data_IF_704396909497
#
_entry.id   IF_704396909497
#
_cell.length_a   1.000
_cell.length_b   1.000
_cell.length_c   1.000
_cell.angle_alpha   90.00
_cell.angle_beta   90.00
_cell.angle_gamma   90.00
#
_symmetry.space_group_name_H-M   'P 1'
#
loop_
_entity.id
_entity.type
_entity.pdbx_description
1 polymer ?
#
# COMPACT_ATOMS: atom_id res chain seq x y z
N UNK A 1 -13.41 11.61 8.12
CA UNK A 1 -14.46 10.99 7.66
C UNK A 1 -14.83 10.20 8.79
N UNK A 2 -14.31 9.08 9.59
CA UNK A 2 -14.54 8.65 10.74
C UNK A 2 -14.68 9.39 12.04
N UNK A 3 -14.31 10.91 11.81
CA UNK A 3 -14.22 11.36 12.99
C UNK A 3 -15.60 12.01 12.73
N UNK A 4 -15.92 12.34 11.98
CA UNK A 4 -17.35 12.92 11.39
C UNK A 4 -18.54 12.34 11.93
N UNK A 5 -18.17 10.65 11.27
CA UNK A 5 -19.07 9.59 11.89
C UNK A 5 -19.29 9.26 13.15
N UNK A 6 -17.85 9.54 14.29
CA UNK A 6 -18.30 9.23 15.60
C UNK A 6 -18.72 10.05 16.19
N UNK A 7 -18.28 11.37 15.75
CA UNK A 7 -19.03 12.64 16.43
C UNK A 7 -20.54 12.58 15.96
N UNK A 8 -21.35 11.98 14.87
CA UNK A 8 -22.43 12.10 14.98
C UNK A 8 -23.42 10.57 15.49
N UNK A 9 -22.41 9.97 16.52
CA UNK A 9 -22.91 8.95 17.02
C UNK A 9 -22.72 7.42 16.07
N UNK A 10 -22.18 7.49 15.10
CA UNK A 10 -22.49 6.35 14.30
C UNK A 10 -21.10 5.35 14.16
N UNK A 11 -20.90 4.37 13.93
CA UNK A 11 -19.82 3.43 13.93
C UNK A 11 -18.79 4.13 12.92
N UNK A 12 -17.39 4.05 13.24
CA UNK A 12 -16.04 4.72 12.15
C UNK A 12 -16.45 3.94 11.02
N UNK A 13 -16.46 4.86 9.87
CA UNK A 13 -16.55 4.41 8.40
C UNK A 13 -15.56 3.25 7.91
N UNK A 14 -14.25 3.35 8.72
CA UNK A 14 -12.96 2.64 8.40
C UNK A 14 -12.25 2.77 9.78
N UNK A 15 -11.84 1.32 9.43
CA UNK A 15 -10.75 0.59 10.97
C UNK A 15 -9.78 0.59 9.91
N UNK A 16 -8.34 1.55 10.28
CA UNK A 16 -7.12 2.02 9.53
C UNK A 16 -6.04 0.97 10.78
N UNK A 17 -5.42 0.61 9.54
CA UNK A 17 -4.28 -0.93 10.08
C UNK A 17 -3.12 -0.16 9.02
N UNK A 18 -2.05 0.00 9.82
CA UNK A 18 -0.49 -0.03 9.16
C UNK A 18 -0.01 -1.27 9.15
N UNK A 19 0.09 -1.82 8.22
CA UNK A 19 0.94 -3.12 8.02
C UNK A 19 2.65 -3.29 7.41
N UNK A 20 3.36 -3.81 7.75
CA UNK A 20 4.75 -3.95 7.40
C UNK A 20 5.38 -5.57 7.40
N UNK A 21 5.95 -5.75 7.13
CA UNK A 21 7.06 -6.86 7.39
C UNK A 21 7.87 -6.63 8.76
N UNK A 22 7.73 -5.77 9.53
CA UNK A 22 8.31 -5.57 10.87
C UNK A 22 7.57 -5.18 11.76
N UNK A 23 7.17 -5.40 12.96
CA UNK A 23 6.74 -4.55 13.79
C UNK A 23 6.26 -2.69 14.16
N UNK A 24 7.74 -2.30 13.45
CA UNK A 24 8.03 -0.95 13.67
C UNK A 24 8.96 -0.43 12.61
N UNK A 25 8.64 0.59 12.29
CA UNK A 25 9.33 1.05 10.47
C UNK A 25 9.90 2.16 10.89
N UNK A 26 10.99 2.84 9.83
CA UNK A 26 10.84 4.40 9.96
C UNK A 26 10.83 4.93 9.27
N UNK A 27 10.09 6.42 8.68
CA UNK A 27 9.76 6.75 7.93
C UNK A 27 10.92 8.00 7.26
N UNK A 28 11.11 8.29 6.00
CA UNK A 28 12.11 9.07 5.55
C UNK A 28 11.88 10.26 6.28
N UNK A 29 10.81 10.69 7.29
CA UNK A 29 10.78 11.77 7.50
C UNK A 29 11.51 11.59 9.19
N UNK A 30 11.97 10.02 9.50
CA UNK A 30 12.81 10.41 10.59
C UNK A 30 11.62 9.18 12.00
N UNK A 31 10.30 9.53 11.30
CA UNK A 31 9.39 8.82 12.73
C UNK A 31 9.01 7.28 12.43
N UNK A 32 9.05 7.09 13.52
CA UNK A 32 8.96 5.43 13.63
C UNK A 32 7.32 5.38 13.59
N UNK A 33 6.90 4.55 12.89
CA UNK A 33 5.54 3.62 12.81
C UNK A 33 5.50 2.32 13.77
N UNK A 34 4.61 2.21 14.93
CA UNK A 34 4.32 0.32 14.46
C UNK A 34 3.30 0.39 13.94
N UNK A 35 3.58 -0.96 13.69
CA UNK A 35 2.88 -1.74 12.40
C UNK A 35 2.05 -2.65 13.03
N UNK A 36 1.46 -3.64 12.11
CA UNK A 36 0.63 -4.51 12.68
C UNK A 36 1.88 -5.90 11.66
N UNK A 37 2.38 -6.65 11.76
CA UNK A 37 2.45 -7.89 10.89
C UNK A 37 1.79 -8.08 9.64
N UNK A 38 2.57 -8.30 8.64
CA UNK A 38 1.27 -8.54 7.05
C UNK A 38 0.33 -9.29 7.39
N UNK A 39 -0.84 -9.07 7.28
CA UNK A 39 -1.72 -10.50 7.94
C UNK A 39 -1.62 -11.08 6.94
N UNK A 40 -2.73 -12.48 6.78
CA UNK A 40 -2.33 -13.80 5.94
C UNK A 40 -3.58 -13.33 4.69
N UNK A 41 -3.64 -13.72 3.81
CA UNK A 41 -4.88 -13.74 3.15
C UNK A 41 -5.85 -14.17 3.70
N UNK A 42 -7.67 -13.41 3.25
CA UNK A 42 -8.65 -14.16 3.68
C UNK A 42 -8.61 -12.91 5.11
N UNK A 43 -8.04 -12.18 5.51
CA UNK A 43 -7.88 -11.31 6.91
C UNK A 43 -9.02 -9.87 5.99
N UNK A 44 -9.90 -10.21 5.61
CA UNK A 44 -10.86 -9.03 5.65
C UNK A 44 -10.26 -7.74 5.65
N UNK A 45 -9.59 -7.05 4.82
CA UNK A 45 -9.26 -5.48 3.84
C UNK A 45 -9.97 -5.17 2.71
N UNK A 46 -10.77 -4.65 3.10
CA UNK A 46 -11.43 -3.91 1.56
C UNK A 46 -10.85 -2.98 0.77
N UNK A 47 -9.86 -2.36 1.69
CA UNK A 47 -8.93 -1.38 0.80
C UNK A 47 -7.43 -1.36 0.72
N UNK A 48 -6.83 -2.10 0.22
CA UNK A 48 -5.01 -2.16 0.15
C UNK A 48 -4.31 -0.43 -0.23
N UNK A 49 -3.82 0.45 0.22
CA UNK A 49 -3.27 1.57 0.02
C UNK A 49 -1.89 1.50 0.36
N UNK A 50 -0.59 1.50 -1.32
CA UNK A 50 0.34 1.06 -1.19
C UNK A 50 1.49 2.60 -1.19
N UNK A 51 1.64 2.77 0.05
CA UNK A 51 2.71 4.71 -0.47
C UNK A 51 3.87 3.99 -0.82
N UNK A 52 4.32 5.25 -1.10
CA UNK A 52 5.44 5.66 -1.87
C UNK A 52 7.01 5.98 -0.96
N UNK A 53 7.64 6.05 -1.90
CA UNK A 53 9.01 6.74 -0.43
C UNK A 53 10.24 6.48 -1.46
N UNK A 54 11.59 6.80 -0.30
CA UNK A 54 12.92 6.07 -1.37
C UNK A 54 13.15 4.72 -1.04
N UNK A 55 12.04 3.68 -0.23
CA UNK A 55 12.65 2.47 0.01
C UNK A 55 11.79 1.68 -1.51
N UNK A 56 11.19 2.09 -2.37
CA UNK A 56 10.08 1.56 -3.07
C UNK A 56 10.94 0.57 -4.08
N UNK A 57 12.34 1.29 -4.46
CA UNK A 57 13.47 0.46 -5.36
C UNK A 57 13.81 -0.92 -4.31
N UNK A 58 13.98 -0.93 -3.32
CA UNK A 58 15.00 -2.43 -2.76
C UNK A 58 13.36 -3.14 -2.43
N UNK A 59 11.86 -2.58 -2.18
CA UNK A 59 10.83 -3.34 -1.73
C UNK A 59 10.58 -3.78 -2.70
N UNK A 60 10.90 -3.55 -3.85
CA UNK A 60 10.29 -4.20 -5.37
C UNK A 60 11.21 -5.30 -5.89
N UNK A 61 12.02 -5.24 -4.79
CA UNK A 61 13.13 -7.17 -5.40
C UNK A 61 12.70 -8.11 -4.07
N UNK A 62 11.66 -6.98 -3.02
CA UNK A 62 11.35 -8.44 -2.06
C UNK A 62 10.24 -9.22 -2.71
N UNK A 63 10.36 -10.38 -3.17
CA UNK A 63 9.51 -11.32 -3.88
C UNK A 63 8.29 -11.45 -3.03
N UNK A 64 8.36 -11.61 -1.63
CA UNK A 64 7.68 -12.13 -0.61
C UNK A 64 6.35 -11.02 0.13
N UNK A 65 6.98 -9.78 -0.32
CA UNK A 65 6.37 -8.55 -0.24
C UNK A 65 5.78 -8.13 -1.15
N UNK A 66 6.17 -8.29 -2.67
CA UNK A 66 5.34 -8.57 -4.09
C UNK A 66 3.97 -9.75 -4.03
N UNK A 67 4.42 -11.06 -3.84
CA UNK A 67 3.79 -11.81 -3.55
C UNK A 67 2.45 -11.40 -2.71
N UNK A 68 2.53 -10.72 -1.38
CA UNK A 68 1.91 -10.91 -0.24
C UNK A 68 0.93 -9.62 -0.68
N UNK A 69 1.50 -8.47 -2.03
CA UNK A 69 0.57 -7.34 -2.27
C UNK A 69 -0.73 -8.36 -3.38
N UNK A 70 -0.10 -8.95 -4.51
CA UNK A 70 -0.96 -9.32 -5.29
C UNK A 70 -1.81 -10.51 -4.48
N UNK A 71 -1.85 -11.07 -3.61
CA UNK A 71 -2.36 -12.20 -3.01
C UNK A 71 -3.76 -11.25 -2.19
N UNK A 72 -3.26 -10.11 -1.71
CA UNK A 72 -3.80 -8.86 -0.77
C UNK A 72 -4.98 -8.35 -1.77
N UNK A 73 -4.58 -7.93 -2.81
CA UNK A 73 -5.25 -7.35 -3.69
C UNK A 73 -6.45 -7.92 -4.46
N UNK A 74 -6.10 -9.57 -4.34
CA UNK A 74 -7.75 -10.60 -4.90
C UNK A 74 -8.19 -10.63 -4.06
N UNK A 75 -7.96 -10.43 -2.65
CA UNK A 75 -9.33 -10.05 -1.47
C UNK A 75 -9.59 -9.03 -1.57
N UNK A 76 -8.56 -7.50 -1.61
CA UNK A 76 -9.25 -6.27 -1.42
C UNK A 76 -10.68 -5.76 -2.51
N UNK A 77 -11.39 -4.99 -2.25
CA UNK A 77 -12.67 -4.71 -3.35
C UNK A 77 -11.41 -3.53 -3.48
N UNK A 78 -10.92 -3.18 -3.42
CA UNK A 78 -10.04 -1.64 -3.92
C UNK A 78 -7.87 -1.84 -3.64
N UNK A 79 -7.56 -1.70 -4.28
CA UNK A 79 -6.32 -1.72 -4.09
C UNK A 79 -6.09 -0.28 -5.46
N UNK A 80 -4.92 0.92 -4.58
CA UNK A 80 -4.69 1.90 -5.11
C UNK A 80 -3.13 2.04 -4.35
N UNK A 81 -2.99 2.98 -4.71
CA UNK A 81 -0.95 3.87 -4.17
C UNK A 81 -0.84 4.75 -4.52
N UNK A 82 -0.07 5.44 -3.36
CA UNK A 82 0.36 6.95 -3.05
C UNK A 82 1.75 7.07 -4.35
N UNK A 83 1.86 8.29 -4.59
CA UNK A 83 3.60 8.32 -5.31
C UNK A 83 3.94 7.50 -5.56
N UNK A 84 5.37 7.02 -5.82
CA UNK A 84 6.29 5.78 -6.05
C UNK A 84 5.41 4.55 -5.50
N UNK A 85 4.61 4.67 -4.92
CA UNK A 85 3.97 3.12 -4.84
C UNK A 85 3.21 2.45 -5.83
N UNK A 86 3.09 3.06 -6.91
CA UNK A 86 2.64 2.19 -7.55
C UNK A 86 3.74 1.99 -8.81
N UNK A 87 4.88 1.62 -8.40
CA UNK A 87 5.91 1.04 -8.83
C UNK A 87 5.90 -0.76 -8.24
N UNK A 88 5.33 -0.89 -7.05
CA UNK A 88 4.96 -2.27 -6.33
C UNK A 88 3.93 -2.56 -6.90
N UNK A 89 3.08 -1.73 -7.25
CA UNK A 89 1.85 -2.35 -8.16
C UNK A 89 2.00 -2.70 -9.55
N UNK A 90 2.64 -1.95 -10.20
CA UNK A 90 3.50 -2.48 -11.72
C UNK A 90 4.23 -3.91 -11.66
N UNK A 91 4.96 -3.69 -10.69
CA UNK A 91 5.89 -5.43 -10.48
C UNK A 91 5.00 -5.74 -9.94
N UNK A 92 4.00 -6.32 -9.52
CA UNK A 92 2.78 -6.87 -9.03
C UNK A 92 2.10 -7.58 -10.34
N UNK A 93 2.21 -6.94 -11.59
CA UNK A 93 1.63 -6.81 -12.43
C UNK A 93 -0.50 -6.66 -12.40
N UNK A 94 -0.04 -5.61 -11.06
CA UNK A 94 -1.37 -5.05 -10.75
C UNK A 94 -2.47 -3.92 -12.02
N UNK A 95 -1.08 -3.32 -12.85
CA UNK A 95 -1.42 -1.93 -13.53
C UNK A 95 -1.32 -2.57 -15.07
N UNK A 96 -1.00 -3.83 -15.61
CA UNK A 96 -1.12 -4.48 -16.75
C UNK A 96 -2.31 -4.24 -17.51
N UNK A 97 -2.30 -3.03 -18.92
CA UNK A 97 -3.30 -2.78 -19.50
C UNK A 97 -4.21 -1.86 -18.85
N UNK A 98 -4.01 -1.34 -17.76
CA UNK A 98 -4.63 0.07 -17.05
C UNK A 98 -4.04 1.04 -17.25
N UNK A 99 -4.83 2.40 -17.19
CA UNK A 99 -3.89 3.91 -17.09
C UNK A 99 -3.54 3.94 -15.46
N UNK A 100 -2.78 4.01 -15.33
CA UNK A 100 -1.44 4.53 -13.96
C UNK A 100 -0.78 5.58 -14.04
N UNK A 101 -0.56 6.32 -13.02
CA UNK A 101 -0.28 7.68 -12.26
C UNK A 101 0.64 7.39 -11.31
N UNK A 102 1.93 7.88 -11.11
CA UNK A 102 2.88 8.08 -10.48
C UNK A 102 3.67 9.03 -10.08
N UNK A 103 4.90 9.09 -8.67
CA UNK A 103 5.28 10.98 -8.55
C UNK A 103 5.68 11.24 -9.69
N UNK A 104 5.90 12.65 -10.24
CA UNK A 104 6.34 13.18 -11.31
C UNK A 104 7.91 12.59 -11.79
N UNK A 105 8.24 12.69 -10.85
CA UNK A 105 10.05 12.44 -10.88
C UNK A 105 10.23 11.14 -10.75
N UNK A 106 9.34 10.52 -11.03
CA UNK A 106 9.69 8.82 -10.82
C UNK A 106 9.34 8.36 -12.25
N UNK A 107 8.46 9.16 -13.19
CA UNK A 107 7.68 8.72 -14.62
C UNK A 107 8.45 7.75 -15.18
N UNK A 108 9.90 8.30 -15.65
CA UNK A 108 10.65 7.90 -16.33
C UNK A 108 11.08 6.29 -16.12
N UNK A 109 11.27 6.25 -15.10
CA UNK A 109 11.41 4.59 -14.56
C UNK A 109 10.19 4.06 -14.15
N UNK A 110 8.95 4.50 -13.94
CA UNK A 110 7.64 3.38 -14.08
C UNK A 110 7.78 3.18 -15.19
N UNK A 111 7.89 3.85 -16.76
CA UNK A 111 7.31 3.72 -18.21
C UNK A 111 7.94 2.36 -18.49
N UNK A 112 9.12 1.78 -17.86
CA UNK A 112 9.81 0.75 -17.87
C UNK A 112 9.19 -0.67 -17.10
N UNK A 113 8.15 -0.67 -15.77
CA UNK A 113 7.84 -1.59 -15.45
C UNK A 113 6.56 -1.54 -16.07
#
# INVERSE_FOLDING_TARGET
>A
ANDFKIQAGEPAAYEVMVVAASPRIRTSAGLVLEATLLPPHGSGIDTLIVPGGWGVNAACEEAELIQWIIGRSRDATRTASVCSGAMLLAEAGLLDGRRAVTHWGRCAEFTRR
#
